data_IF_399623551474
#
_entry.id   IF_399623551474
#
_cell.length_a   1.000
_cell.length_b   1.000
_cell.length_c   1.000
_cell.angle_alpha   90.00
_cell.angle_beta   90.00
_cell.angle_gamma   90.00
#
_symmetry.space_group_name_H-M   'P 1'
#
loop_
_entity.id
_entity.type
_entity.pdbx_description
1 polymer ?
#
# COMPACT_ATOMS: atom_id res chain seq x y z
N UNK A 1 -42.03 -10.04 -10.13
CA UNK A 1 -41.32 -9.27 -10.16
C UNK A 1 -39.46 -9.68 -10.68
N UNK A 2 -38.96 -8.95 -11.90
CA UNK A 2 -38.17 -9.04 -12.47
C UNK A 2 -36.80 -8.83 -11.22
N UNK A 3 -35.83 -9.55 -11.35
CA UNK A 3 -35.20 -9.21 -9.99
C UNK A 3 -33.97 -8.57 -10.56
N UNK A 4 -33.54 -6.97 -9.88
CA UNK A 4 -32.72 -6.33 -10.78
C UNK A 4 -31.04 -7.36 -9.48
N UNK A 5 -30.64 -7.92 -10.23
CA UNK A 5 -29.11 -7.27 -10.08
C UNK A 5 -28.65 -6.62 -10.50
N UNK A 6 -28.01 -5.75 -9.26
CA UNK A 6 -27.27 -4.11 -9.46
C UNK A 6 -25.77 -5.42 -9.55
N UNK A 7 -25.37 -5.09 -10.71
CA UNK A 7 -23.72 -5.47 -11.29
C UNK A 7 -22.64 -4.57 -10.24
N UNK A 8 -21.51 -5.04 -9.32
CA UNK A 8 -20.67 -4.76 -9.07
C UNK A 8 -20.08 -3.85 -9.78
N UNK A 9 -19.49 -2.39 -10.20
CA UNK A 9 -18.95 -1.67 -11.34
C UNK A 9 -17.73 -0.70 -10.53
N UNK A 10 -17.75 -0.55 -9.19
CA UNK A 10 -16.95 0.16 -8.42
C UNK A 10 -15.50 -0.72 -7.92
N UNK A 11 -14.62 -0.07 -8.47
CA UNK A 11 -13.30 -0.44 -7.96
C UNK A 11 -12.57 -0.17 -6.25
N UNK A 12 -11.63 -1.10 -5.35
CA UNK A 12 -11.58 -0.55 -4.56
C UNK A 12 -10.61 0.68 -4.25
N UNK A 13 -10.56 1.09 -3.05
CA UNK A 13 -10.03 3.31 -3.09
C UNK A 13 -9.65 2.83 -1.76
N UNK A 14 -8.59 3.24 -2.50
CA UNK A 14 -7.02 3.12 -1.07
C UNK A 14 -7.28 4.43 -0.27
N UNK A 15 -7.35 3.77 1.68
CA UNK A 15 -7.64 4.20 2.29
C UNK A 15 -6.43 4.90 3.42
N UNK A 16 -5.28 5.67 2.42
CA UNK A 16 -4.50 6.20 3.20
C UNK A 16 -4.05 6.66 4.86
N UNK A 17 -5.84 7.23 5.45
CA UNK A 17 -5.91 7.90 7.03
C UNK A 17 -5.86 6.98 7.43
N UNK A 18 -6.27 5.21 7.47
CA UNK A 18 -6.47 4.06 8.51
C UNK A 18 -5.38 3.24 8.25
N UNK A 19 -4.14 3.43 7.29
CA UNK A 19 -3.31 2.45 6.83
C UNK A 19 -2.22 2.55 7.54
N UNK A 20 -1.30 1.49 8.04
CA UNK A 20 -0.36 1.72 9.05
C UNK A 20 1.12 1.25 8.64
N UNK A 21 1.95 1.99 8.36
CA UNK A 21 1.63 3.94 8.76
C UNK A 21 0.74 4.50 8.12
N UNK A 22 0.14 5.52 8.91
CA UNK A 22 -0.52 6.65 8.23
C UNK A 22 0.51 7.32 7.72
N UNK A 23 0.11 7.98 6.10
CA UNK A 23 0.86 8.79 5.46
C UNK A 23 1.61 9.95 5.85
N UNK A 24 2.86 10.33 6.33
CA UNK A 24 3.50 11.15 6.75
C UNK A 24 3.27 11.05 8.35
N UNK A 25 3.54 9.83 8.28
CA UNK A 25 3.51 9.63 10.13
C UNK A 25 5.23 9.76 10.19
N UNK A 26 5.68 10.33 11.36
CA UNK A 26 6.87 9.78 11.95
C UNK A 26 7.22 8.81 13.46
N UNK A 27 7.98 8.28 13.43
CA UNK A 27 8.67 7.44 14.81
C UNK A 27 7.80 6.43 14.28
N UNK A 28 7.75 5.48 12.79
CA UNK A 28 7.16 4.01 12.50
C UNK A 28 8.24 2.84 13.18
N UNK A 29 7.85 1.72 14.00
CA UNK A 29 8.79 0.75 14.19
C UNK A 29 7.99 -0.82 14.24
N UNK A 30 6.94 -0.93 13.40
CA UNK A 30 6.45 -1.65 13.04
C UNK A 30 6.95 -2.73 11.43
N UNK A 31 7.08 -3.81 11.91
CA UNK A 31 7.76 -5.07 10.82
C UNK A 31 7.53 -4.53 9.30
N UNK A 32 6.00 -4.45 8.51
CA UNK A 32 5.41 -4.03 7.60
C UNK A 32 4.85 -3.03 7.41
N UNK A 33 4.31 -2.65 6.39
CA UNK A 33 3.47 -1.28 6.06
C UNK A 33 2.00 -2.13 5.38
N UNK A 34 1.14 -1.89 6.27
CA UNK A 34 -0.54 -2.14 5.98
C UNK A 34 -1.38 -1.51 5.10
N UNK A 35 -1.46 -1.37 4.19
CA UNK A 35 -2.40 -0.32 3.30
C UNK A 35 -3.58 -0.16 3.01
N UNK A 36 -4.85 -0.13 3.50
CA UNK A 36 -6.29 -0.46 3.72
C UNK A 36 -6.93 -0.22 2.19
N UNK A 37 -7.69 -0.41 2.22
CA UNK A 37 -8.98 -0.62 1.27
C UNK A 37 -10.48 -0.60 2.26
N UNK A 38 -11.47 0.47 0.96
CA UNK A 38 -12.74 0.30 1.57
C UNK A 38 -13.43 -0.45 1.71
N UNK A 39 -12.51 -2.28 0.95
CA UNK A 39 -13.39 -3.51 1.04
C UNK A 39 -12.21 -4.32 0.81
N UNK A 40 -12.92 -5.30 0.36
CA UNK A 40 -11.49 -6.54 0.16
C UNK A 40 -11.20 -6.54 -1.00
N UNK A 41 -9.54 -6.80 -0.97
CA UNK A 41 -8.75 -7.08 -2.42
C UNK A 41 -8.36 -8.16 -2.47
N UNK A 42 -8.01 -8.40 -3.66
CA UNK A 42 -7.19 -9.49 -4.37
C UNK A 42 -6.11 -8.89 -5.28
N UNK A 43 -4.73 -9.18 -4.80
CA UNK A 43 -3.47 -8.73 -5.55
C UNK A 43 -3.11 -9.49 -7.02
N UNK A 44 -3.54 -8.53 -8.15
CA UNK A 44 -3.47 -8.54 -9.47
C UNK A 44 -1.88 -8.69 -9.77
N UNK A 45 -1.16 -7.44 -9.76
CA UNK A 45 0.14 -7.37 -9.71
C UNK A 45 1.04 -6.91 -8.97
N UNK A 46 1.73 -7.45 -7.99
CA UNK A 46 2.68 -6.91 -7.03
C UNK A 46 3.86 -5.86 -7.64
N UNK A 47 4.42 -6.74 -8.55
CA UNK A 47 5.27 -5.83 -9.27
C UNK A 47 4.60 -4.28 -9.78
N UNK A 48 3.70 -3.87 -9.72
CA UNK A 48 3.34 -2.70 -9.44
C UNK A 48 3.07 -1.66 -7.84
N UNK A 49 3.33 -2.23 -7.04
CA UNK A 49 4.00 -2.00 -5.54
C UNK A 49 4.92 -2.10 -5.47
N UNK A 50 5.60 -0.42 -4.72
CA UNK A 50 6.49 -0.64 -4.34
C UNK A 50 7.41 -0.07 -3.34
N UNK A 51 8.20 -0.36 -2.55
CA UNK A 51 8.95 0.51 -1.91
C UNK A 51 10.44 1.00 -1.71
N UNK A 52 10.18 2.27 -1.68
CA UNK A 52 11.25 3.18 -1.74
C UNK A 52 12.24 3.89 -0.69
N UNK A 53 13.79 3.97 -0.44
CA UNK A 53 14.27 5.35 0.24
C UNK A 53 13.99 6.21 -0.25
N UNK A 54 13.38 7.45 0.43
CA UNK A 54 12.95 8.96 0.12
C UNK A 54 14.10 9.70 -0.29
N UNK A 55 15.04 9.35 0.32
CA UNK A 55 16.40 10.56 0.03
C UNK A 55 16.74 10.13 -1.50
N UNK A 56 17.33 8.80 -1.58
CA UNK A 56 17.84 8.62 -2.89
C UNK A 56 17.03 7.90 -3.92
N UNK A 57 15.17 8.18 -3.73
CA UNK A 57 14.42 7.19 -4.73
C UNK A 57 14.61 5.87 -4.95
N UNK A 58 15.99 5.20 -4.35
CA UNK A 58 16.13 3.55 -4.53
C UNK A 58 15.14 2.63 -4.10
N UNK A 59 14.56 1.86 -4.84
CA UNK A 59 14.16 0.65 -4.95
C UNK A 59 14.19 -0.23 -4.27
N UNK A 60 13.59 -0.62 -3.20
CA UNK A 60 13.93 -1.30 -1.93
C UNK A 60 12.89 -2.89 -2.33
N UNK A 61 14.24 -3.78 -1.55
CA UNK A 61 13.60 -5.41 -1.87
C UNK A 61 12.30 -5.26 -0.98
N UNK A 62 10.87 -6.16 -1.51
CA UNK A 62 9.78 -6.22 -0.58
C UNK A 62 9.17 -7.25 -1.10
N UNK A 63 8.58 -8.30 -0.53
CA UNK A 63 7.08 -8.91 -0.55
C UNK A 63 5.26 -8.19 -0.01
N UNK A 64 5.03 -8.50 -1.47
CA UNK A 64 3.44 -7.83 -1.63
C UNK A 64 2.42 -9.21 -1.22
N UNK A 65 1.71 -9.15 -0.13
CA UNK A 65 0.51 -9.75 -0.37
C UNK A 65 -0.83 -9.16 0.16
N UNK A 66 -1.86 -9.84 0.48
CA UNK A 66 -3.12 -9.88 0.59
C UNK A 66 -3.95 -9.95 1.70
N UNK A 67 -4.33 -9.62 2.30
CA UNK A 67 -5.03 -10.32 3.91
C UNK A 67 -6.64 -9.30 4.28
N UNK A 68 -7.22 -9.83 3.45
CA UNK A 68 -8.99 -9.28 3.29
C UNK A 68 -8.85 -8.22 2.59
N UNK A 69 -8.85 -6.82 3.56
CA UNK A 69 -9.26 -5.40 2.71
C UNK A 69 -7.54 -4.57 2.83
N UNK A 70 -6.90 -5.25 2.78
CA UNK A 70 -5.23 -5.22 2.94
C UNK A 70 -4.62 -5.67 2.32
N UNK A 71 -3.49 -4.27 2.02
CA UNK A 71 -2.60 -4.78 0.88
C UNK A 71 -1.16 -4.54 2.10
N UNK A 72 -0.35 -5.79 2.03
CA UNK A 72 1.10 -5.81 3.15
C UNK A 72 2.16 -5.52 2.21
N UNK A 73 2.76 -4.55 2.35
CA UNK A 73 4.15 -4.70 2.03
C UNK A 73 4.92 -5.28 3.01
N UNK A 74 5.93 -6.32 3.20
CA UNK A 74 7.03 -6.45 3.84
C UNK A 74 7.83 -6.70 3.52
N UNK A 75 9.07 -5.34 4.18
CA UNK A 75 10.33 -5.61 2.80
C UNK A 75 11.21 -5.94 3.54
N UNK A 76 12.11 -6.79 3.05
CA UNK A 76 13.40 -7.45 3.14
C UNK A 76 14.42 -7.28 4.34
N UNK A 77 14.31 -6.03 4.73
CA UNK A 77 14.78 -5.77 6.05
C UNK A 77 13.99 -5.04 6.82
N UNK A 78 13.35 -5.75 7.60
CA UNK A 78 12.13 -4.56 8.72
C UNK A 78 12.55 -3.65 8.72
N UNK A 79 10.89 -2.40 8.67
CA UNK A 79 11.48 -1.19 9.50
C UNK A 79 11.88 -1.10 10.61
N UNK A 80 11.76 -1.99 11.75
CA UNK A 80 12.11 -1.79 12.80
C UNK A 80 13.60 -2.24 13.17
N UNK A 81 14.37 -2.64 12.15
CA UNK A 81 15.60 -2.81 12.01
C UNK A 81 16.43 -2.17 11.35
N UNK A 82 16.10 -0.96 10.84
CA UNK A 82 16.67 0.12 10.09
C UNK A 82 17.20 1.09 10.92
N UNK A 83 18.21 1.27 11.06
CA UNK A 83 18.82 2.51 11.81
C UNK A 83 18.37 3.39 11.98
N UNK A 84 17.14 4.34 12.68
CA UNK A 84 17.21 5.54 12.97
C UNK A 84 17.80 5.99 13.18
N UNK A 85 18.85 6.85 12.01
CA UNK A 85 19.20 8.26 11.95
C UNK A 85 18.52 9.15 12.21
N UNK A 86 17.23 9.30 12.22
CA UNK A 86 16.00 10.10 12.20
C UNK A 86 15.62 10.96 10.96
N UNK A 87 16.21 10.37 9.69
CA UNK A 87 16.47 10.52 8.76
C UNK A 87 15.88 9.53 7.56
N UNK A 88 15.55 8.47 8.08
CA UNK A 88 15.09 7.21 7.16
C UNK A 88 13.52 7.71 6.83
N UNK A 89 13.46 8.38 5.81
CA UNK A 89 12.13 8.21 5.06
C UNK A 89 11.96 7.12 4.26
N UNK A 90 10.57 6.42 3.86
CA UNK A 90 10.34 5.91 3.15
C UNK A 90 8.96 6.10 2.35
N UNK A 91 8.89 6.10 1.03
CA UNK A 91 7.85 6.05 0.03
C UNK A 91 7.08 4.43 -0.51
N UNK A 92 6.11 4.45 -0.53
CA UNK A 92 5.23 3.19 -1.28
C UNK A 92 4.39 3.94 -2.40
N UNK A 93 5.12 3.39 -3.76
CA UNK A 93 4.10 3.37 -4.58
C UNK A 93 3.11 2.45 -4.82
N UNK A 94 1.49 2.24 -5.27
CA UNK A 94 0.81 1.30 -6.00
C UNK A 94 -0.24 2.04 -7.33
N UNK A 95 0.87 0.91 -8.20
CA UNK A 95 0.43 1.85 -9.35
C UNK A 95 -0.88 1.44 -9.47
N UNK A 96 -1.54 1.60 -10.73
CA UNK A 96 -2.78 1.45 -11.15
C UNK A 96 -2.90 -0.23 -11.88
N UNK A 97 -4.19 -0.99 -11.08
CA UNK A 97 -4.09 -2.14 -11.50
C UNK A 97 -3.39 -3.15 -10.67
N UNK A 98 -2.63 -2.52 -9.41
CA UNK A 98 -2.50 -3.11 -8.20
C UNK A 98 -2.84 -4.12 -7.89
N UNK A 99 -4.07 -3.88 -7.57
CA UNK A 99 -5.26 -4.47 -7.07
C UNK A 99 -6.80 -4.80 -7.58
N UNK A 100 -7.78 -6.01 -7.53
CA UNK A 100 -8.72 -5.27 -7.81
C UNK A 100 -9.65 -6.13 -6.65
N UNK A 101 -11.09 -5.60 -6.73
CA UNK A 101 -12.06 -6.05 -5.42
C UNK A 101 -12.05 -7.75 -5.99
N UNK A 102 -13.09 -8.24 -5.47
CA UNK A 102 -13.36 -9.78 -5.27
C UNK A 102 -14.59 -9.52 -6.52
N UNK A 103 -15.28 -9.07 -7.53
CA UNK A 103 -15.88 -8.61 -8.41
C UNK A 103 -15.39 -8.63 -9.63
N UNK A 104 -13.60 -8.38 -9.33
CA UNK A 104 -12.59 -8.27 -10.66
C UNK A 104 -13.03 -6.70 -10.90
N UNK A 105 -13.38 -5.60 -10.32
CA UNK A 105 -13.16 -4.02 -10.81
C UNK A 105 -11.94 -4.17 -9.71
N UNK A 106 -10.68 -2.92 -10.92
CA UNK A 106 -9.84 -2.66 -10.67
C UNK A 106 -9.29 -1.57 -9.43
N UNK A 107 -8.24 -1.29 -8.99
CA UNK A 107 -8.00 -0.33 -8.27
C UNK A 107 -7.55 1.14 -9.82
N UNK A 108 -7.68 2.22 -9.98
CA UNK A 108 -7.24 2.69 -10.79
C UNK A 108 -6.48 3.96 -10.72
N UNK A 109 -6.55 4.66 -9.34
CA UNK A 109 -6.13 5.72 -9.17
C UNK A 109 -4.81 5.86 -8.99
N UNK A 110 -4.31 4.82 -8.30
CA UNK A 110 -2.65 4.29 -7.43
C UNK A 110 -2.54 5.48 -6.73
N UNK A 111 -1.37 5.36 -6.11
CA UNK A 111 -0.56 6.04 -5.06
C UNK A 111 0.86 6.22 -5.41
N UNK A 112 2.11 7.29 -6.28
CA UNK A 112 2.86 7.58 -6.56
C UNK A 112 3.38 8.67 -6.78
N UNK A 113 4.78 8.33 -6.45
CA UNK A 113 5.96 9.76 -6.01
C UNK A 113 6.08 9.75 -4.65
N UNK A 114 6.78 10.18 -4.13
CA UNK A 114 7.50 10.49 -2.65
C UNK A 114 6.37 10.91 -1.43
N UNK A 115 5.38 12.41 -2.21
CA UNK A 115 4.78 12.62 -1.42
C UNK A 115 3.09 12.19 -0.94
N UNK A 116 3.32 10.62 -2.26
CA UNK A 116 1.97 10.10 -1.92
C UNK A 116 1.74 9.03 -0.82
N UNK A 117 2.52 8.13 -0.61
CA UNK A 117 2.54 7.42 0.81
C UNK A 117 4.01 7.67 0.98
N UNK A 118 4.08 8.26 2.25
CA UNK A 118 5.35 8.39 2.69
C UNK A 118 5.37 8.34 4.54
N UNK A 119 6.31 7.94 5.12
CA UNK A 119 6.46 7.96 6.65
C UNK A 119 7.73 7.77 6.93
N UNK A 120 8.00 7.95 8.04
CA UNK A 120 9.32 8.08 8.91
C UNK A 120 9.49 7.26 10.05
N UNK A 121 10.76 6.20 9.98
CA UNK A 121 11.08 5.12 10.93
C UNK A 121 11.46 5.39 12.42
N UNK A 122 11.43 4.63 13.67
CA UNK A 122 11.72 5.31 14.91
C UNK A 122 13.15 5.18 15.55
#
# INVERSE_FOLDING_TARGET
>A
AALAVTVDILGPVIALGTSTPVGGAGGYAGPVATIDFNEAVVLVNGALVTLHDFASSAQLGASISVAGGDLVVTPDIAFSNISADGTSDYYINIGAGAVSDIAGNLEITGVNGQGGYDFDIA
#
